data_IF_126933194927
#
_entry.id   IF_126933194927
#
_cell.length_a   1.000
_cell.length_b   1.000
_cell.length_c   1.000
_cell.angle_alpha   90.00
_cell.angle_beta   90.00
_cell.angle_gamma   90.00
#
_symmetry.space_group_name_H-M   'P 1'
#
loop_
_entity.id
_entity.type
_entity.pdbx_description
1 polymer ?
#
# COMPACT_ATOMS: atom_id res chain seq x y z
N UNK A 1 -7.18 -16.22 62.16
CA UNK A 1 -7.48 -17.01 61.32
C UNK A 1 -8.01 -15.77 60.63
N UNK A 2 -7.37 -14.74 59.89
CA UNK A 2 -7.91 -13.57 59.16
C UNK A 2 -8.40 -13.57 58.01
N UNK A 3 -9.34 -13.61 57.02
CA UNK A 3 -9.76 -13.89 56.01
C UNK A 3 -9.33 -12.89 55.12
N UNK A 4 -8.27 -13.41 54.20
CA UNK A 4 -7.82 -12.96 52.76
C UNK A 4 -8.93 -12.50 51.98
N UNK A 5 -8.98 -11.21 51.84
CA UNK A 5 -10.34 -10.92 51.03
C UNK A 5 -9.66 -10.69 49.90
N UNK A 6 -10.07 -10.91 48.38
CA UNK A 6 -10.13 -10.94 46.81
C UNK A 6 -9.32 -9.51 46.77
N UNK A 7 -8.74 -8.53 47.24
CA UNK A 7 -7.82 -7.51 47.14
C UNK A 7 -6.55 -7.84 46.92
N UNK A 8 -6.28 -8.60 47.94
CA UNK A 8 -4.73 -9.45 47.92
C UNK A 8 -4.32 -9.94 46.89
N UNK A 9 -4.71 -10.36 45.55
CA UNK A 9 -4.64 -11.19 44.57
C UNK A 9 -4.64 -10.02 43.37
N UNK A 10 -4.83 -8.90 43.57
CA UNK A 10 -4.43 -7.87 42.39
C UNK A 10 -3.81 -6.81 42.31
N UNK A 11 -2.72 -7.31 42.07
CA UNK A 11 -1.62 -6.06 41.85
C UNK A 11 -0.40 -6.78 40.86
N UNK A 12 0.46 -7.71 40.81
CA UNK A 12 1.47 -8.16 41.01
C UNK A 12 2.20 -8.14 39.46
N UNK A 13 1.46 -7.57 38.50
CA UNK A 13 1.97 -8.01 37.04
C UNK A 13 1.86 -6.31 36.95
N UNK A 14 2.88 -5.24 37.01
CA UNK A 14 3.30 -4.01 36.49
C UNK A 14 4.37 -4.57 35.71
N UNK A 15 4.16 -5.59 34.24
CA UNK A 15 5.34 -5.24 33.19
C UNK A 15 4.67 -4.93 32.22
N UNK A 16 5.33 -3.61 31.91
CA UNK A 16 5.71 -2.65 30.80
C UNK A 16 4.61 -3.14 29.58
N UNK A 17 2.91 -2.46 29.73
CA UNK A 17 2.23 -2.24 28.46
C UNK A 17 1.57 -0.84 28.42
N UNK A 18 2.85 -0.71 27.40
CA UNK A 18 1.96 0.83 26.41
C UNK A 18 0.69 1.12 26.39
N UNK A 19 -0.20 0.85 27.38
CA UNK A 19 -2.11 1.01 26.97
C UNK A 19 -2.12 2.00 26.50
N UNK A 20 -1.43 2.84 25.15
CA UNK A 20 -2.53 3.86 24.51
C UNK A 20 -3.87 3.71 23.87
N UNK A 21 -5.22 3.26 24.72
CA UNK A 21 -6.60 2.65 24.74
C UNK A 21 -6.84 4.10 24.77
N UNK A 22 -6.58 5.17 23.82
CA UNK A 22 -7.02 6.63 24.24
C UNK A 22 -7.56 6.78 22.35
N UNK A 23 -7.97 8.34 22.67
CA UNK A 23 -8.25 9.01 21.38
C UNK A 23 -7.40 8.84 20.29
N UNK A 24 -5.86 9.05 20.14
CA UNK A 24 -5.39 9.22 19.38
C UNK A 24 -5.14 7.88 18.36
N UNK A 25 -5.23 6.61 18.97
CA UNK A 25 -5.36 5.77 18.49
C UNK A 25 -6.11 5.55 17.36
N UNK A 26 -7.60 5.77 17.54
CA UNK A 26 -8.30 6.05 16.96
C UNK A 26 -8.46 6.69 15.64
N UNK A 27 -7.97 7.88 15.85
CA UNK A 27 -7.49 8.52 14.89
C UNK A 27 -6.46 8.00 13.75
N UNK A 28 -4.99 7.73 14.75
CA UNK A 28 -4.39 7.09 13.57
C UNK A 28 -4.61 5.58 12.86
N UNK A 29 -5.81 4.84 13.26
CA UNK A 29 -6.51 4.28 12.63
C UNK A 29 -7.62 4.47 11.16
N UNK A 30 -8.25 5.86 11.85
CA UNK A 30 -8.76 6.21 10.65
C UNK A 30 -8.02 6.90 9.33
N UNK A 31 -6.96 7.59 9.88
CA UNK A 31 -5.81 7.63 9.02
C UNK A 31 -5.13 6.60 8.20
N UNK A 32 -4.60 5.40 8.84
CA UNK A 32 -4.06 4.47 7.73
C UNK A 32 -5.44 3.74 7.44
N UNK A 33 -6.61 3.52 7.27
CA UNK A 33 -7.83 2.84 6.68
C UNK A 33 -7.71 3.88 5.39
N UNK A 34 -8.11 5.41 5.62
CA UNK A 34 -7.99 6.53 4.82
C UNK A 34 -6.96 6.45 3.89
N UNK A 35 -5.55 6.31 3.95
CA UNK A 35 -4.76 6.08 2.90
C UNK A 35 -4.64 4.58 2.30
N UNK A 36 -4.84 3.07 3.33
CA UNK A 36 -5.37 2.24 2.33
C UNK A 36 -6.57 2.19 1.48
N UNK A 37 -7.46 3.17 1.41
CA UNK A 37 -8.46 3.13 0.56
C UNK A 37 -7.96 3.51 -0.49
N UNK A 38 -7.16 5.09 -0.21
CA UNK A 38 -6.86 5.86 -1.34
C UNK A 38 -5.79 5.25 -2.31
N UNK A 39 -4.76 4.27 -1.45
CA UNK A 39 -3.66 3.68 -2.14
C UNK A 39 -4.95 2.62 -2.85
N UNK A 40 -5.73 1.81 -2.64
CA UNK A 40 -6.29 0.71 -3.41
C UNK A 40 -7.29 1.19 -4.40
N UNK A 41 -7.88 2.11 -4.09
CA UNK A 41 -8.96 3.23 -4.97
C UNK A 41 -7.95 3.54 -6.34
N UNK A 42 -6.85 4.26 -6.24
CA UNK A 42 -6.18 4.84 -7.37
C UNK A 42 -5.12 3.43 -7.99
N UNK A 43 -5.12 2.88 -7.56
CA UNK A 43 -5.05 1.29 -8.11
C UNK A 43 -5.70 0.97 -8.94
N UNK A 44 -6.97 0.92 -8.29
CA UNK A 44 -7.97 0.24 -9.41
C UNK A 44 -8.23 1.38 -10.55
N UNK A 45 -7.89 2.61 -10.31
CA UNK A 45 -8.47 3.76 -11.31
C UNK A 45 -7.22 3.37 -12.04
N UNK A 46 -5.94 3.13 -11.68
CA UNK A 46 -5.04 3.01 -12.76
C UNK A 46 -5.06 1.88 -13.43
N UNK A 47 -5.39 0.79 -13.17
CA UNK A 47 -5.68 0.02 -13.94
C UNK A 47 -7.48 -0.26 -14.86
N UNK A 48 -8.62 0.43 -14.91
CA UNK A 48 -9.38 1.07 -15.58
C UNK A 48 -8.58 2.27 -16.76
N UNK A 49 -7.80 2.84 -16.14
CA UNK A 49 -7.15 3.90 -17.23
C UNK A 49 -6.41 3.19 -18.61
N UNK A 50 -5.62 1.96 -17.59
CA UNK A 50 -4.63 0.98 -18.69
C UNK A 50 -5.68 0.47 -19.29
N UNK A 51 -6.35 -0.67 -19.17
CA UNK A 51 -7.32 -1.41 -20.08
C UNK A 51 -8.36 -0.94 -20.54
N UNK A 52 -8.99 0.52 -20.08
CA UNK A 52 -10.15 0.92 -20.53
C UNK A 52 -9.86 2.05 -21.65
N UNK A 53 -8.62 2.47 -22.05
CA UNK A 53 -8.13 3.14 -23.03
C UNK A 53 -6.91 2.69 -23.93
N UNK A 54 -7.56 2.78 -25.27
CA UNK A 54 -6.74 1.79 -26.19
C UNK A 54 -6.05 3.62 -27.03
N UNK A 55 -4.79 4.27 -26.88
CA UNK A 55 -4.53 4.95 -27.54
C UNK A 55 -3.99 4.92 -29.08
N UNK A 56 -4.91 5.75 -30.09
CA UNK A 56 -5.00 5.51 -31.37
C UNK A 56 -3.53 6.34 -32.06
N UNK A 57 -3.47 7.35 -31.78
CA UNK A 57 -2.12 8.21 -32.31
C UNK A 57 -0.93 8.98 -31.13
N UNK A 58 -0.56 9.73 -31.60
CA UNK A 58 0.35 9.94 -30.43
C UNK A 58 0.10 11.47 -29.30
N UNK A 59 -1.13 11.71 -29.66
CA UNK A 59 -1.80 12.69 -28.48
C UNK A 59 -2.08 12.06 -27.57
N UNK A 60 -3.04 11.03 -27.89
CA UNK A 60 -3.76 10.13 -27.26
C UNK A 60 -3.03 9.47 -25.93
N UNK A 61 -1.78 8.41 -27.04
CA UNK A 61 -0.43 8.19 -25.81
C UNK A 61 -0.09 9.20 -24.77
N UNK A 62 0.01 10.64 -25.47
CA UNK A 62 0.50 11.53 -24.50
C UNK A 62 -0.43 11.83 -23.01
N UNK A 63 -1.25 11.82 -23.50
CA UNK A 63 -2.14 12.23 -22.35
C UNK A 63 -2.59 10.98 -21.72
N UNK A 64 -2.31 9.67 -22.21
CA UNK A 64 -2.71 8.34 -21.10
C UNK A 64 -1.44 8.18 -20.32
N UNK A 65 0.02 8.23 -20.89
CA UNK A 65 1.02 8.09 -19.96
C UNK A 65 1.04 10.06 -18.94
N UNK A 66 0.33 10.68 -19.43
CA UNK A 66 0.50 11.74 -18.46
C UNK A 66 -0.50 11.85 -17.24
N UNK A 67 -1.81 10.76 -17.78
CA UNK A 67 -2.74 10.97 -16.53
C UNK A 67 -2.31 9.54 -15.66
N UNK A 68 -1.31 8.59 -15.95
CA UNK A 68 -1.07 7.70 -15.23
C UNK A 68 0.15 8.03 -14.23
N UNK A 69 0.59 8.58 -14.92
CA UNK A 69 2.23 9.35 -13.82
C UNK A 69 1.74 10.32 -12.88
N UNK A 70 0.66 11.28 -13.52
CA UNK A 70 -0.24 12.19 -12.34
C UNK A 70 -0.74 11.38 -11.08
N UNK A 71 -1.57 10.51 -11.81
CA UNK A 71 -1.80 9.68 -10.62
C UNK A 71 -1.16 8.59 -9.51
N UNK A 72 0.07 8.36 -10.25
CA UNK A 72 1.20 7.70 -9.76
C UNK A 72 1.90 8.33 -8.37
N UNK A 73 2.27 9.36 -9.18
CA UNK A 73 3.14 10.65 -8.35
C UNK A 73 1.97 11.47 -7.05
N UNK A 74 1.02 11.46 -7.85
CA UNK A 74 0.21 12.71 -6.48
C UNK A 74 -0.65 11.42 -5.55
N UNK A 75 -1.08 10.46 -6.16
CA UNK A 75 -1.97 9.66 -5.31
C UNK A 75 -1.27 8.30 -5.12
N UNK A 76 -1.54 7.56 -5.35
CA UNK A 76 -0.31 6.23 -5.39
C UNK A 76 0.80 6.47 -4.18
N UNK A 77 1.52 6.97 -4.64
CA UNK A 77 3.54 7.21 -3.77
C UNK A 77 2.88 7.50 -2.89
N UNK A 78 2.20 9.47 -2.35
CA UNK A 78 2.12 9.47 -1.36
C UNK A 78 1.20 8.90 -0.29
N UNK A 79 -0.11 8.15 -1.03
CA UNK A 79 -0.63 7.45 -0.21
C UNK A 79 -0.16 6.10 0.51
N UNK A 80 0.40 5.54 -0.50
CA UNK A 80 1.29 4.41 -0.04
C UNK A 80 2.46 4.34 0.99
N UNK A 81 3.33 5.59 0.87
CA UNK A 81 3.73 5.45 1.67
C UNK A 81 3.30 6.41 3.52
N UNK A 82 2.65 6.74 3.23
CA UNK A 82 1.80 7.48 4.30
C UNK A 82 0.72 6.07 4.55
N UNK A 83 0.20 5.37 4.28
CA UNK A 83 -0.23 4.14 4.52
C UNK A 83 0.89 3.09 5.45
N UNK A 84 1.63 3.31 4.76
CA UNK A 84 3.50 2.22 6.05
C UNK A 84 3.39 2.91 6.57
N UNK A 85 3.83 4.69 6.51
CA UNK A 85 4.00 5.05 7.59
C UNK A 85 3.06 5.18 9.03
N UNK A 86 1.30 5.18 8.81
CA UNK A 86 0.60 5.32 9.73
C UNK A 86 0.36 3.89 10.39
N UNK A 87 0.50 2.91 9.02
CA UNK A 87 0.54 1.16 9.75
C UNK A 87 1.76 0.89 10.73
N UNK A 88 2.74 1.79 10.25
CA UNK A 88 3.96 1.70 11.45
C UNK A 88 3.92 1.59 12.70
N UNK A 89 3.56 3.32 13.15
CA UNK A 89 2.74 3.99 14.21
C UNK A 89 1.95 2.82 14.41
N UNK A 90 1.02 2.06 13.39
CA UNK A 90 -0.20 1.80 13.85
C UNK A 90 0.29 0.05 14.91
N UNK A 91 0.90 -0.40 14.02
CA UNK A 91 1.96 -1.99 14.83
C UNK A 91 2.15 -1.59 16.11
N UNK A 92 2.85 -0.09 15.98
CA UNK A 92 3.97 -0.42 17.35
C UNK A 92 3.06 0.34 18.46
N UNK A 93 2.19 1.34 18.37
CA UNK A 93 1.19 1.33 19.41
C UNK A 93 -0.30 0.30 19.84
N UNK A 94 -0.31 -0.71 19.06
CA UNK A 94 -1.13 -1.60 19.24
C UNK A 94 -0.57 -3.12 20.01
N UNK A 95 -1.04 -4.09 20.54
CA UNK A 95 -0.59 -5.42 21.07
C UNK A 95 -0.27 -6.20 19.75
N UNK A 96 -0.38 -5.65 18.26
CA UNK A 96 -0.24 -6.71 17.22
C UNK A 96 1.67 -6.73 17.24
N UNK A 97 1.54 -5.69 17.52
CA UNK A 97 3.91 -5.55 17.64
C UNK A 97 4.07 -5.55 16.06
N UNK A 98 5.17 -5.63 15.77
CA UNK A 98 5.74 -5.83 14.29
C UNK A 98 5.93 -7.40 13.86
N UNK A 99 6.88 -8.38 14.95
CA UNK A 99 7.01 -9.56 14.86
C UNK A 99 5.85 -10.34 15.69
N UNK A 100 5.13 -10.27 16.30
CA UNK A 100 3.81 -10.91 16.69
C UNK A 100 2.94 -11.92 16.47
N UNK A 101 3.03 -11.75 14.67
CA UNK A 101 2.26 -12.99 14.15
C UNK A 101 2.69 -13.01 12.95
N UNK A 102 2.67 -14.29 12.15
CA UNK A 102 3.11 -13.96 10.32
C UNK A 102 2.73 -13.13 9.68
N UNK A 103 1.45 -12.94 10.04
CA UNK A 103 0.62 -12.17 8.84
C UNK A 103 0.84 -11.18 8.73
N UNK A 104 1.83 -10.57 10.03
CA UNK A 104 1.97 -8.87 10.24
C UNK A 104 3.10 -8.97 9.76
N UNK A 105 3.92 -9.51 9.71
CA UNK A 105 5.70 -9.61 9.41
C UNK A 105 5.34 -9.88 8.06
N UNK A 106 4.22 -10.58 7.23
CA UNK A 106 4.24 -10.91 5.79
C UNK A 106 3.85 -9.42 4.91
N UNK A 107 2.91 -8.65 5.61
CA UNK A 107 2.47 -7.45 5.70
C UNK A 107 3.71 -6.63 5.93
N UNK A 108 4.68 -6.67 6.65
CA UNK A 108 5.47 -5.48 6.11
C UNK A 108 6.27 -5.88 5.36
N UNK A 109 6.57 -6.92 5.21
CA UNK A 109 7.67 -7.51 4.20
C UNK A 109 7.33 -7.21 2.77
N UNK A 110 5.94 -7.16 2.37
CA UNK A 110 4.98 -6.84 1.00
C UNK A 110 5.13 -5.58 0.76
N UNK A 111 5.07 -4.97 1.55
CA UNK A 111 4.84 -3.39 1.90
C UNK A 111 5.66 -2.83 1.34
N UNK A 112 6.92 -3.10 2.32
CA UNK A 112 7.79 -2.77 1.95
C UNK A 112 8.99 -2.57 0.85
N UNK A 113 8.83 -3.87 0.31
CA UNK A 113 9.00 -4.50 -0.95
C UNK A 113 8.50 -3.98 -2.06
N UNK A 114 7.39 -3.64 -1.65
CA UNK A 114 6.02 -3.18 -3.11
C UNK A 114 6.52 -1.57 -3.25
N UNK A 115 6.51 -1.08 -2.17
CA UNK A 115 6.78 0.59 -1.66
C UNK A 115 8.34 0.76 -2.84
N UNK A 116 9.31 0.19 -2.26
CA UNK A 116 10.66 0.16 -2.67
C UNK A 116 10.91 0.55 -4.32
N UNK A 117 9.91 -0.69 -4.86
CA UNK A 117 9.75 -1.01 -6.16
C UNK A 117 8.86 0.04 -7.00
N UNK A 118 8.32 0.34 -6.22
CA UNK A 118 7.52 1.54 -6.49
C UNK A 118 7.94 2.68 -6.49
N UNK A 119 8.82 2.77 -5.61
CA UNK A 119 9.74 4.66 -5.65
C UNK A 119 10.62 3.91 -6.51
N UNK A 120 11.45 3.02 -6.55
CA UNK A 120 12.74 2.92 -7.24
C UNK A 120 13.04 2.53 -8.83
N UNK A 121 11.85 2.16 -9.29
CA UNK A 121 11.60 1.42 -10.44
C UNK A 121 10.49 1.90 -11.36
N UNK A 122 9.40 1.87 -10.66
CA UNK A 122 7.76 2.15 -11.27
C UNK A 122 7.33 3.69 -11.58
N UNK A 123 8.10 4.62 -10.59
CA UNK A 123 8.27 5.75 -10.74
C UNK A 123 8.90 6.28 -11.75
N UNK A 124 10.35 6.38 -11.55
CA UNK A 124 11.13 6.82 -12.42
C UNK A 124 10.27 6.44 -13.89
N UNK A 125 10.59 5.65 -14.00
CA UNK A 125 9.92 4.28 -15.31
C UNK A 125 9.06 5.54 -15.89
N UNK A 126 7.52 5.63 -15.07
CA UNK A 126 6.27 6.42 -15.70
C UNK A 126 6.90 7.71 -15.74
N UNK A 127 7.90 8.08 -15.15
CA UNK A 127 8.13 9.92 -15.73
C UNK A 127 8.57 10.26 -17.11
N UNK A 128 9.78 9.19 -16.99
CA UNK A 128 10.27 8.72 -18.56
C UNK A 128 9.62 8.70 -19.27
N UNK A 129 8.40 7.63 -19.42
CA UNK A 129 7.56 6.81 -20.53
C UNK A 129 6.93 8.82 -20.80
N UNK A 130 6.10 9.45 -20.04
CA UNK A 130 5.76 10.36 -19.62
C UNK A 130 5.95 11.81 -20.33
N UNK A 131 7.06 11.89 -20.15
CA UNK A 131 8.29 12.68 -20.78
C UNK A 131 8.65 12.30 -22.09
N UNK A 132 8.98 11.21 -22.85
CA UNK A 132 9.12 10.74 -24.17
C UNK A 132 7.90 10.72 -25.11
N UNK A 133 7.30 10.74 -24.26
CA UNK A 133 5.50 10.78 -25.07
C UNK A 133 5.39 12.16 -25.68
N UNK A 134 5.94 13.41 -25.12
CA UNK A 134 5.51 14.82 -25.49
C UNK A 134 6.48 14.76 -26.48
N UNK A 135 7.11 13.99 -26.66
CA UNK A 135 7.85 14.32 -28.41
C UNK A 135 7.29 13.42 -29.81
N UNK A 136 6.33 12.78 -29.09
CA UNK A 136 5.54 12.18 -30.28
C UNK A 136 4.70 12.97 -31.21
N UNK A 137 4.66 12.33 -32.67
CA UNK A 137 3.89 13.00 -33.71
C UNK A 137 2.18 12.88 -32.91
N UNK A 138 1.96 14.00 -32.57
CA UNK A 138 0.48 14.14 -32.29
C UNK A 138 -0.51 13.32 -32.95
N UNK A 139 -0.19 13.71 -34.56
CA UNK A 139 -1.26 12.92 -35.42
C UNK A 139 -0.82 11.45 -35.86
N UNK A 140 0.69 11.02 -35.61
CA UNK A 140 1.53 9.91 -36.23
C UNK A 140 0.82 8.84 -35.47
N UNK A 141 1.11 7.56 -35.97
CA UNK A 141 0.84 6.13 -35.08
C UNK A 141 1.58 6.21 -34.30
N UNK A 142 1.12 5.52 -33.40
CA UNK A 142 1.36 5.22 -31.87
C UNK A 142 3.20 3.79 -32.41
N UNK A 143 4.02 4.19 -32.25
CA UNK A 143 4.73 3.18 -32.57
C UNK A 143 4.86 1.82 -32.15
N UNK A 144 5.32 1.42 -31.97
CA UNK A 144 5.18 -0.51 -31.83
C UNK A 144 5.63 -0.95 -30.34
N UNK A 145 6.97 0.09 -29.99
CA UNK A 145 7.66 -0.09 -28.94
C UNK A 145 6.72 0.42 -28.11
N UNK A 146 6.13 1.47 -28.42
CA UNK A 146 4.87 2.01 -27.00
C UNK A 146 3.89 1.39 -26.73
N UNK A 147 3.57 0.60 -27.77
CA UNK A 147 2.39 -0.37 -27.05
C UNK A 147 2.98 -1.41 -26.42
N UNK A 148 4.24 -2.15 -26.56
CA UNK A 148 4.49 -3.24 -26.14
C UNK A 148 4.57 -2.51 -24.21
N UNK A 149 5.13 -1.33 -24.45
CA UNK A 149 5.25 -0.35 -22.84
C UNK A 149 4.29 -0.80 -22.36
N UNK A 150 3.23 0.06 -22.81
CA UNK A 150 2.13 -0.31 -22.42
C UNK A 150 1.46 -1.66 -21.92
N UNK A 151 1.54 -2.47 -22.55
CA UNK A 151 1.03 -4.09 -22.20
C UNK A 151 1.85 -4.25 -20.98
N UNK A 152 3.02 -3.79 -20.86
CA UNK A 152 4.08 -4.04 -19.78
C UNK A 152 3.11 -3.52 -18.79
N UNK A 153 3.02 -2.39 -18.72
CA UNK A 153 2.57 -1.55 -17.66
C UNK A 153 1.34 -2.16 -17.35
N UNK A 154 0.32 -2.55 -18.10
CA UNK A 154 -0.80 -3.30 -17.74
C UNK A 154 -0.38 -4.46 -17.00
N UNK A 155 0.42 -4.92 -17.17
CA UNK A 155 0.61 -6.22 -16.81
C UNK A 155 1.54 -5.95 -15.05
N UNK A 156 1.81 -5.00 -15.19
CA UNK A 156 2.36 -3.96 -13.76
C UNK A 156 1.24 -3.82 -12.63
N UNK A 157 0.33 -3.20 -13.41
CA UNK A 157 -0.92 -2.52 -12.78
C UNK A 157 -1.91 -4.19 -12.49
N UNK A 158 -2.20 -4.96 -13.15
CA UNK A 158 -2.92 -6.42 -12.85
C UNK A 158 -2.25 -7.38 -11.27
N UNK A 159 -0.38 -6.84 -11.47
CA UNK A 159 0.33 -7.54 -10.54
C UNK A 159 -0.03 -6.72 -9.30
N UNK A 160 -0.11 -4.99 -9.01
CA UNK A 160 -0.54 -4.09 -8.09
C UNK A 160 -2.08 -4.40 -7.40
N UNK A 161 -3.19 -4.71 -8.30
CA UNK A 161 -4.34 -4.73 -7.72
C UNK A 161 -4.33 -5.90 -7.23
N UNK A 162 -3.49 -7.17 -8.00
CA UNK A 162 -3.94 -8.67 -6.89
C UNK A 162 -3.08 -8.27 -5.49
N UNK A 163 -1.55 -7.89 -5.70
CA UNK A 163 -0.85 -7.95 -4.33
C UNK A 163 -2.21 -6.72 -3.09
N UNK A 164 -2.52 -6.02 -3.63
CA UNK A 164 -3.65 -5.20 -2.91
C UNK A 164 -4.84 -6.03 -2.95
N UNK A 165 -5.40 -6.83 -3.65
CA UNK A 165 -6.19 -7.81 -2.77
C UNK A 165 -5.89 -8.82 -2.08
N UNK A 166 -4.61 -9.44 -2.14
CA UNK A 166 -4.25 -10.66 -1.20
C UNK A 166 -3.85 -9.66 0.03
N UNK A 167 -2.95 -8.32 0.29
CA UNK A 167 -3.41 -7.88 1.47
C UNK A 167 -4.74 -7.64 2.15
N UNK A 168 -5.96 -7.63 1.77
CA UNK A 168 -7.14 -7.53 2.01
C UNK A 168 -7.58 -8.19 2.33
N UNK A 169 -6.99 -9.76 1.92
CA UNK A 169 -7.70 -11.44 2.10
C UNK A 169 -6.73 -11.60 3.74
N UNK A 170 -5.27 -11.30 3.42
CA UNK A 170 -4.34 -11.56 5.03
C UNK A 170 -4.82 -10.40 6.15
N UNK A 171 -5.42 -9.25 5.41
CA UNK A 171 -6.30 -8.53 6.45
C UNK A 171 -7.67 -9.31 7.06
N UNK A 172 -8.53 -9.63 6.52
CA UNK A 172 -9.35 -10.39 7.40
C UNK A 172 -8.85 -11.58 7.58
N UNK A 173 -8.38 -12.02 7.41
CA UNK A 173 -8.20 -13.81 7.58
C UNK A 173 -7.22 -14.31 8.75
N UNK A 174 -5.87 -13.19 8.66
CA UNK A 174 -5.28 -13.32 9.95
C UNK A 174 -4.58 -13.94 10.02
N UNK A 175 -3.69 -15.03 9.07
CA UNK A 175 -3.85 -16.05 8.94
C UNK A 175 -2.63 -16.87 9.41
N UNK A 176 -1.87 -18.08 9.68
CA UNK A 176 -0.86 -18.39 10.22
C UNK A 176 -0.54 -17.96 11.61
N UNK A 177 -1.30 -17.35 12.91
CA UNK A 177 -1.19 -17.61 13.78
C UNK A 177 0.01 -16.34 14.44
N UNK A 178 0.26 -16.96 15.79
CA UNK A 178 1.23 -16.17 16.36
C UNK A 178 3.13 -16.55 15.82
N UNK A 179 4.25 -15.56 16.22
CA UNK A 179 5.60 -16.16 15.94
C UNK A 179 5.75 -16.67 17.25
N UNK A 180 7.41 -17.48 17.15
CA UNK A 180 7.40 -18.20 18.31
C UNK A 180 8.64 -17.01 18.84
N UNK A 181 8.84 -16.23 18.65
CA UNK A 181 9.55 -14.74 19.06
C UNK A 181 8.72 -13.96 20.29
N UNK A 182 7.60 -14.44 20.57
CA UNK A 182 6.72 -13.80 21.90
C UNK A 182 7.09 -15.14 23.02
N UNK A 183 8.00 -14.07 23.92
CA UNK A 183 7.98 -14.52 25.27
C UNK A 183 6.68 -13.42 26.41
#
# INVERSE_FOLDING_TARGET
>A
MSRVTKADLAGDHQFIGYRLRGFPLRWLKILHVCFAALWAGATVCLTLVQYGFDPANGAQMHAYRAIVWIIDRDVVAPSALLCMVTGFFYSAMTPYGFVKYWWVILKWIVTVCYNLAGFLVLSPWLERMARLSWFMDPAGPVPAGSILLSALQGVVAAVQLCVVAFMVLVTVFKPWGHTRWHV
#
